data_IF_906068519955
#
_entry.id   IF_906068519955
#
_cell.length_a   1.000
_cell.length_b   1.000
_cell.length_c   1.000
_cell.angle_alpha   90.00
_cell.angle_beta   90.00
_cell.angle_gamma   90.00
#
_symmetry.space_group_name_H-M   'P 1'
#
loop_
_entity.id
_entity.type
_entity.pdbx_description
1 polymer ?
#
# COMPACT_ATOMS: atom_id res chain seq x y z
N UNK A 1 -9.43 20.33 36.26
CA UNK A 1 -9.03 20.86 34.67
C UNK A 1 -8.24 20.17 34.06
N UNK A 2 -6.76 19.98 34.16
CA UNK A 2 -5.79 19.35 33.40
C UNK A 2 -6.67 18.23 33.31
N UNK A 3 -7.10 16.69 34.23
CA UNK A 3 -7.58 15.64 34.33
C UNK A 3 -8.58 15.04 33.22
N UNK A 4 -9.66 16.26 32.93
CA UNK A 4 -11.02 16.23 32.47
C UNK A 4 -9.99 16.43 30.72
N UNK A 5 -9.02 17.34 30.00
CA UNK A 5 -8.30 17.68 29.05
C UNK A 5 -7.59 16.38 29.12
N UNK A 6 -7.28 15.64 29.76
CA UNK A 6 -5.53 14.39 29.79
C UNK A 6 -6.91 13.23 28.89
N UNK A 7 -8.33 13.22 29.90
CA UNK A 7 -9.11 12.23 29.63
C UNK A 7 -9.81 12.00 27.93
N UNK A 8 -10.39 13.64 27.59
CA UNK A 8 -10.39 14.04 26.47
C UNK A 8 -9.52 13.79 25.01
N UNK A 9 -8.13 13.78 25.59
CA UNK A 9 -7.25 13.93 24.36
C UNK A 9 -6.83 12.35 23.92
N UNK A 10 -6.84 11.41 25.34
CA UNK A 10 -7.18 10.04 25.64
C UNK A 10 -7.82 9.11 24.52
N UNK A 11 -8.98 9.46 24.64
CA UNK A 11 -10.21 9.43 24.51
C UNK A 11 -10.00 9.82 22.57
N UNK A 12 -10.17 10.78 22.28
CA UNK A 12 -9.26 10.88 21.05
C UNK A 12 -8.60 10.05 20.30
N UNK A 13 -7.17 9.52 20.96
CA UNK A 13 -6.33 8.70 20.70
C UNK A 13 -6.74 7.66 20.07
N UNK A 14 -7.78 7.14 21.09
CA UNK A 14 -8.45 5.90 21.25
C UNK A 14 -9.11 5.59 20.11
N UNK A 15 -10.15 6.53 19.60
CA UNK A 15 -10.82 6.44 18.49
C UNK A 15 -10.31 6.85 16.86
N UNK A 16 -9.11 7.03 17.28
CA UNK A 16 -8.24 7.46 15.90
C UNK A 16 -7.36 5.91 16.17
N UNK A 17 -6.98 5.74 16.78
CA UNK A 17 -6.22 3.73 16.39
C UNK A 17 -7.32 3.26 16.16
N UNK A 18 -8.20 3.32 16.68
CA UNK A 18 -9.63 2.37 16.20
C UNK A 18 -10.13 2.44 14.68
N UNK A 19 -9.62 3.54 14.43
CA UNK A 19 -10.53 3.91 12.91
C UNK A 19 -9.02 3.44 12.24
N UNK A 20 -8.01 3.47 12.74
CA UNK A 20 -6.29 3.39 11.82
C UNK A 20 -6.34 1.76 11.62
N UNK A 21 -6.60 0.71 12.81
CA UNK A 21 -6.44 -0.47 12.66
C UNK A 21 -7.53 -1.01 11.84
N UNK A 22 -9.26 -0.71 11.98
CA UNK A 22 -9.90 -1.32 11.10
C UNK A 22 -9.62 -0.53 9.55
N UNK A 23 -9.43 0.39 9.51
CA UNK A 23 -9.02 0.51 8.01
C UNK A 23 -8.14 -0.53 7.15
N UNK A 24 -6.69 -0.59 7.80
CA UNK A 24 -5.86 -1.42 7.41
C UNK A 24 -5.72 -2.81 7.41
N UNK A 25 -6.83 -3.48 8.32
CA UNK A 25 -7.73 -4.90 8.39
C UNK A 25 -8.20 -4.72 7.25
N UNK A 26 -9.19 -3.88 7.11
CA UNK A 26 -10.26 -4.13 5.55
C UNK A 26 -9.22 -3.85 4.49
N UNK A 27 -8.71 -2.91 4.42
CA UNK A 27 -7.99 -3.24 3.40
C UNK A 27 -6.93 -4.04 2.89
N UNK A 28 -6.38 -4.70 4.25
CA UNK A 28 -5.29 -5.87 4.16
C UNK A 28 -5.89 -7.09 3.57
N UNK A 29 -7.50 -7.02 4.12
CA UNK A 29 -8.14 -8.39 4.02
C UNK A 29 -8.63 -8.52 2.68
N UNK A 30 -9.50 -7.12 1.78
CA UNK A 30 -9.43 -6.50 0.26
C UNK A 30 -8.41 -7.28 -0.15
N UNK A 31 -7.34 -6.77 -0.43
CA UNK A 31 -5.97 -7.09 -1.10
C UNK A 31 -6.03 -8.59 -1.33
N UNK A 32 -5.74 -8.95 -0.18
CA UNK A 32 -5.83 -10.84 0.04
C UNK A 32 -6.78 -11.33 -0.87
N UNK A 33 -8.07 -10.79 -1.03
CA UNK A 33 -9.42 -11.32 -1.55
C UNK A 33 -8.84 -10.93 -3.16
N UNK A 34 -8.48 -9.69 -3.60
CA UNK A 34 -7.99 -9.60 -4.89
C UNK A 34 -6.96 -10.05 -5.62
N UNK A 35 -5.79 -10.82 -4.45
CA UNK A 35 -4.04 -11.35 -5.33
C UNK A 35 -4.93 -12.57 -5.35
N UNK A 36 -5.60 -13.62 -4.36
CA UNK A 36 -5.90 -14.65 -4.58
C UNK A 36 -6.87 -14.96 -5.89
N UNK A 37 -7.49 -13.85 -6.05
CA UNK A 37 -7.75 -14.29 -7.97
C UNK A 37 -7.01 -13.81 -8.92
N UNK A 38 -5.75 -13.46 -9.41
CA UNK A 38 -5.10 -13.01 -9.57
C UNK A 38 -4.37 -14.30 -9.68
N UNK A 39 -3.99 -14.21 -11.60
CA UNK A 39 -3.05 -14.95 -12.04
C UNK A 39 -1.74 -14.24 -12.22
N UNK A 40 -0.43 -15.15 -12.09
CA UNK A 40 0.78 -14.55 -12.28
C UNK A 40 1.34 -14.34 -14.03
N UNK A 41 2.24 -13.67 -14.00
CA UNK A 41 2.98 -13.67 -15.70
C UNK A 41 4.71 -13.08 -15.08
N UNK A 42 5.39 -13.54 -16.16
CA UNK A 42 6.58 -12.71 -16.21
C UNK A 42 6.23 -11.44 -17.31
N UNK A 43 6.83 -10.24 -16.76
CA UNK A 43 7.22 -9.20 -17.37
C UNK A 43 8.20 -8.68 -17.92
N UNK A 44 8.81 -7.80 -18.78
CA UNK A 44 9.96 -7.54 -19.17
C UNK A 44 9.89 -5.96 -18.74
N UNK A 45 11.14 -5.55 -17.91
CA UNK A 45 11.37 -3.71 -18.07
C UNK A 45 11.32 -3.33 -19.65
N UNK A 46 10.57 -2.62 -20.26
CA UNK A 46 11.14 -1.95 -21.68
C UNK A 46 11.63 -0.73 -21.66
N UNK A 47 11.94 0.20 -20.13
CA UNK A 47 11.67 1.37 -20.13
C UNK A 47 10.98 2.32 -19.09
N UNK A 48 11.88 3.50 -18.87
CA UNK A 48 11.05 4.62 -17.88
C UNK A 48 10.60 5.63 -18.54
N UNK A 49 9.86 6.49 -18.15
CA UNK A 49 8.79 7.68 -18.41
C UNK A 49 9.18 8.43 -17.18
N UNK A 50 9.93 9.51 -17.20
CA UNK A 50 9.70 10.74 -16.49
C UNK A 50 8.65 12.36 -16.62
N UNK A 51 7.93 12.17 -15.95
CA UNK A 51 6.55 12.82 -16.21
C UNK A 51 6.91 13.94 -14.75
N UNK A 52 6.86 15.11 -15.36
CA UNK A 52 7.03 16.47 -14.47
C UNK A 52 5.64 16.61 -13.67
N UNK A 53 5.64 16.40 -12.59
CA UNK A 53 4.32 16.91 -11.75
C UNK A 53 3.86 18.78 -11.62
N UNK A 54 2.60 19.20 -11.81
CA UNK A 54 2.42 20.43 -11.37
C UNK A 54 3.14 20.86 -10.31
N UNK A 55 3.35 20.44 -8.75
CA UNK A 55 4.79 20.69 -7.97
C UNK A 55 5.67 21.48 -8.40
N UNK A 56 6.51 21.04 -9.89
CA UNK A 56 7.65 20.58 -9.73
C UNK A 56 8.80 19.36 -9.60
N UNK A 57 8.17 18.23 -8.81
CA UNK A 57 8.94 17.25 -8.60
C UNK A 57 8.70 16.26 -9.83
N UNK A 58 9.81 15.28 -10.04
CA UNK A 58 9.89 14.71 -11.48
C UNK A 58 9.28 13.25 -10.39
N UNK A 59 8.33 12.42 -11.42
CA UNK A 59 7.80 11.23 -11.26
C UNK A 59 8.26 10.56 -12.33
N UNK A 60 8.45 9.36 -11.79
CA UNK A 60 9.25 8.16 -12.48
C UNK A 60 7.89 7.27 -12.95
N UNK A 61 8.18 6.49 -14.36
CA UNK A 61 7.33 5.25 -14.22
C UNK A 61 7.94 4.14 -15.07
N UNK A 62 7.29 3.03 -14.45
CA UNK A 62 8.35 1.90 -14.72
C UNK A 62 7.21 0.98 -16.10
N UNK A 63 7.69 1.38 -17.13
CA UNK A 63 7.18 0.38 -18.49
C UNK A 63 7.54 -0.67 -18.33
N UNK A 64 6.19 -1.91 -17.91
CA UNK A 64 6.41 -3.48 -18.39
C UNK A 64 5.27 -3.95 -19.39
N UNK A 65 6.21 -4.91 -20.18
CA UNK A 65 5.36 -5.49 -21.61
C UNK A 65 5.17 -6.75 -20.33
N UNK A 66 4.05 -7.30 -20.70
CA UNK A 66 3.92 -9.02 -20.48
C UNK A 66 3.12 -9.67 -21.46
N UNK A 67 2.93 -10.53 -21.74
CA UNK A 67 1.95 -11.42 -22.61
C UNK A 67 0.42 -12.28 -21.72
N UNK A 68 0.04 -12.14 -22.05
CA UNK A 68 -1.11 -13.75 -21.81
C UNK A 68 -2.38 -14.09 -23.18
N UNK A 69 -2.69 -15.38 -23.06
CA UNK A 69 -2.86 -15.49 -24.42
C UNK A 69 -2.52 -15.83 -25.63
N UNK A 70 -1.29 -15.04 -25.66
CA UNK A 70 -0.74 -14.13 -27.07
C UNK A 70 -1.18 -12.80 -27.39
N UNK A 71 -1.61 -12.38 -26.52
CA UNK A 71 -1.94 -10.46 -26.85
C UNK A 71 -0.70 -10.03 -25.58
N UNK A 72 -0.37 -9.07 -26.15
CA UNK A 72 0.54 -8.02 -25.14
C UNK A 72 0.07 -7.32 -24.95
N UNK A 73 0.51 -6.93 -23.20
CA UNK A 73 -0.28 -5.42 -22.49
C UNK A 73 1.29 -4.89 -21.93
N UNK A 74 0.67 -3.84 -21.72
CA UNK A 74 1.47 -2.62 -20.93
C UNK A 74 1.15 -2.52 -19.61
N UNK A 75 1.96 -2.08 -18.52
CA UNK A 75 1.91 -2.50 -17.22
C UNK A 75 2.87 -0.66 -17.43
N UNK A 76 2.13 0.55 -17.28
CA UNK A 76 2.74 1.51 -16.40
C UNK A 76 2.35 1.68 -15.20
N UNK A 77 2.44 1.02 -14.18
CA UNK A 77 1.93 1.02 -12.71
C UNK A 77 3.11 1.66 -11.83
N UNK A 78 3.47 2.36 -11.39
CA UNK A 78 4.32 3.01 -10.31
C UNK A 78 5.04 4.27 -10.18
N UNK A 79 4.25 5.28 -9.80
CA UNK A 79 5.17 6.66 -9.69
C UNK A 79 6.28 6.13 -8.29
N UNK A 80 7.52 6.52 -8.94
CA UNK A 80 8.83 6.73 -8.09
C UNK A 80 8.98 7.81 -7.79
N UNK A 81 9.75 8.74 -6.46
CA UNK A 81 9.90 9.61 -6.80
C UNK A 81 11.36 10.15 -7.28
N UNK A 82 12.02 8.78 -7.19
CA UNK A 82 13.76 8.71 -7.27
C UNK A 82 13.28 7.65 -9.01
N UNK A 83 14.25 7.65 -9.70
CA UNK A 83 14.68 6.62 -10.98
C UNK A 83 14.11 4.84 -10.01
N UNK A 84 13.61 4.27 -10.61
CA UNK A 84 13.59 3.03 -10.23
C UNK A 84 15.14 2.13 -10.73
N UNK A 85 15.26 1.26 -9.77
CA UNK A 85 16.55 0.89 -9.94
C UNK A 85 16.65 -0.63 -10.78
N UNK A 86 15.56 -0.81 -11.29
CA UNK A 86 15.31 -2.09 -12.42
C UNK A 86 16.29 -1.49 -13.54
N UNK A 87 16.42 -2.39 -14.24
CA UNK A 87 17.00 -2.77 -15.32
C UNK A 87 16.11 -3.10 -16.53
N UNK A 88 16.12 -2.05 -17.70
CA UNK A 88 15.83 -2.51 -18.93
C UNK A 88 15.84 -4.16 -19.58
N UNK A 89 15.43 -4.62 -19.84
CA UNK A 89 15.46 -6.50 -19.81
C UNK A 89 15.25 -7.12 -18.79
N UNK A 90 15.42 -6.20 -17.62
CA UNK A 90 14.95 -7.33 -16.26
C UNK A 90 13.75 -7.46 -15.82
N UNK A 91 13.70 -9.18 -15.56
CA UNK A 91 12.08 -9.99 -15.57
C UNK A 91 11.41 -9.24 -14.21
N UNK A 92 10.38 -8.93 -14.40
CA UNK A 92 9.35 -9.14 -12.81
C UNK A 92 8.12 -9.65 -12.73
N UNK A 93 8.07 -10.10 -11.75
CA UNK A 93 6.33 -10.35 -11.83
C UNK A 93 5.38 -9.53 -11.67
N UNK A 94 4.33 -9.88 -12.54
CA UNK A 94 3.15 -8.98 -13.10
C UNK A 94 2.23 -9.88 -12.32
N UNK A 95 0.82 -9.78 -11.82
CA UNK A 95 -0.08 -10.34 -11.59
C UNK A 95 -1.57 -9.57 -12.01
N UNK A 96 -2.31 -9.84 -12.60
CA UNK A 96 -3.34 -10.07 -13.82
C UNK A 96 -4.63 -10.36 -12.96
N UNK A 97 -5.21 -9.85 -13.04
CA UNK A 97 -7.33 -10.26 -13.59
C UNK A 97 -7.03 -11.27 -14.91
N UNK A 98 -7.43 -12.66 -14.48
CA UNK A 98 -7.51 -13.17 -15.66
C UNK A 98 -8.45 -12.93 -16.85
N UNK A 99 -9.51 -12.43 -16.46
CA UNK A 99 -11.03 -11.69 -16.81
C UNK A 99 -11.03 -10.59 -17.64
N UNK A 100 -9.66 -9.90 -16.89
CA UNK A 100 -10.04 -8.35 -17.84
C UNK A 100 -8.21 -8.11 -17.31
N UNK A 101 -6.88 -8.63 -18.15
CA UNK A 101 -5.44 -8.72 -18.22
C UNK A 101 -5.27 -6.97 -18.04
N UNK A 102 -5.68 -5.93 -18.55
CA UNK A 102 -5.77 -4.56 -18.10
C UNK A 102 -5.54 -4.39 -16.79
N UNK A 103 -6.32 -5.16 -15.43
CA UNK A 103 -5.77 -4.74 -14.27
C UNK A 103 -4.75 -5.98 -13.93
N UNK A 104 -3.68 -5.22 -13.69
CA UNK A 104 -2.55 -5.87 -13.26
C UNK A 104 -1.47 -4.95 -12.60
N UNK A 105 -0.78 -5.37 -12.14
CA UNK A 105 -0.05 -4.95 -10.70
C UNK A 105 1.19 -4.94 -10.70
N UNK A 106 2.02 -5.35 -9.98
CA UNK A 106 4.07 -5.23 -9.66
C UNK A 106 3.31 -5.57 -8.31
N UNK A 107 4.53 -6.94 -8.31
CA UNK A 107 4.31 -6.75 -6.36
C UNK A 107 5.29 -6.43 -6.07
N UNK A 108 4.70 -5.48 -5.26
CA UNK A 108 6.00 -4.42 -4.41
C UNK A 108 5.28 -4.58 -3.35
N UNK A 109 6.61 -5.31 -2.37
CA UNK A 109 7.18 -5.42 -0.63
C UNK A 109 6.40 -3.77 -0.24
N UNK A 110 7.09 -2.77 -0.34
CA UNK A 110 6.61 -1.54 0.35
C UNK A 110 4.67 -1.49 0.46
N UNK A 111 3.70 -2.38 -0.95
CA UNK A 111 2.60 -2.28 -0.52
C UNK A 111 2.04 -3.05 0.75
N UNK A 112 2.88 -3.96 1.15
CA UNK A 112 2.65 -4.80 2.01
C UNK A 112 3.22 -4.46 3.59
N UNK A 113 4.29 -3.67 3.50
CA UNK A 113 4.66 -2.94 4.77
C UNK A 113 3.71 -2.17 5.23
N UNK A 114 3.34 -1.07 4.21
CA UNK A 114 2.60 0.56 4.39
C UNK A 114 1.30 -0.66 5.14
N UNK A 115 0.67 -1.20 5.04
CA UNK A 115 -0.31 -2.00 5.45
C UNK A 115 -0.28 -2.80 6.78
N UNK A 116 0.96 -3.63 6.55
CA UNK A 116 1.33 -3.79 8.51
C UNK A 116 1.77 -2.61 9.41
N UNK A 117 2.21 -1.75 8.69
CA UNK A 117 2.63 -0.96 9.43
C UNK A 117 1.36 -0.10 10.17
N UNK A 118 0.45 0.32 9.56
CA UNK A 118 -1.11 0.71 9.78
C UNK A 118 -1.72 0.10 10.72
N UNK A 119 -1.64 -1.93 10.72
CA UNK A 119 -2.15 -2.51 11.93
C UNK A 119 -1.20 -2.39 13.08
N UNK A 120 -0.12 -2.40 13.02
CA UNK A 120 0.87 -1.78 13.99
C UNK A 120 0.48 -0.87 15.04
N UNK A 121 0.66 0.80 14.22
CA UNK A 121 0.44 1.93 14.35
C UNK A 121 -1.02 2.05 15.54
N UNK A 122 -2.16 1.05 14.58
CA UNK A 122 -3.29 1.37 14.86
C UNK A 122 -3.61 0.81 16.62
N UNK A 123 -2.65 -0.37 16.06
CA UNK A 123 -2.88 -1.40 17.90
C UNK A 123 -2.12 -0.73 18.66
N UNK A 124 -0.73 0.03 18.64
CA UNK A 124 -0.40 0.93 19.43
C UNK A 124 -1.05 1.98 19.87
N UNK A 125 -1.75 2.48 19.38
CA UNK A 125 -2.77 3.75 19.62
C UNK A 125 -3.67 2.46 20.48
N UNK A 126 -3.96 2.12 20.12
CA UNK A 126 -5.18 1.17 21.34
C UNK A 126 -5.25 0.77 22.42
N UNK A 127 -3.39 0.20 22.57
CA UNK A 127 -3.10 -0.22 23.88
C UNK A 127 -2.35 0.95 24.48
N UNK A 128 -1.87 2.00 24.11
CA UNK A 128 -1.54 3.26 24.48
C UNK A 128 -2.91 4.03 25.12
N UNK A 129 -4.07 3.77 24.64
CA UNK A 129 -5.36 4.30 25.46
C UNK A 129 -5.96 3.55 26.60
N UNK A 130 -5.77 2.08 25.98
CA UNK A 130 -6.29 1.54 27.37
C UNK A 130 -5.33 1.49 28.56
N UNK A 131 -3.92 1.75 28.50
CA UNK A 131 -3.15 1.58 29.83
C UNK A 131 -3.28 2.66 30.35
N UNK A 132 -3.52 4.05 29.81
CA UNK A 132 -4.00 5.44 30.34
C UNK A 132 -5.46 5.72 31.43
N UNK A 133 -6.53 4.66 30.40
CA UNK A 133 -7.60 4.53 31.22
C UNK A 133 -7.53 3.91 32.35
N UNK A 134 -6.62 3.14 32.30
CA UNK A 134 -6.58 1.71 33.10
C UNK A 134 -5.87 2.82 34.57
N UNK A 135 -4.91 3.47 34.52
CA UNK A 135 -3.97 4.15 35.51
C UNK A 135 -4.95 5.29 35.95
N UNK A 136 -6.02 6.06 35.20
CA UNK A 136 -6.78 7.67 35.56
C UNK A 136 -7.68 6.49 36.45
N UNK A 137 -8.20 5.49 36.39
CA UNK A 137 -9.64 4.90 37.05
C UNK A 137 -9.04 3.78 38.06
N UNK A 138 -7.56 4.10 38.50
CA UNK A 138 -6.78 3.65 39.85
C UNK A 138 -6.55 4.20 40.69
#
# INVERSE_FOLDING_TARGET
MAAIVGLIFTGLFGIAGIAIFAVSVYSMVYWIRKVKRFARCEGVVTGFEKVKTAGGSPLWYLEIKFSVGGKQFINRDIQHTYKPANRIGEKVSIFYNPDAPQENYVKYWGQIFGRIGGILIGTIFVLFTMVSFYKFFR
#
